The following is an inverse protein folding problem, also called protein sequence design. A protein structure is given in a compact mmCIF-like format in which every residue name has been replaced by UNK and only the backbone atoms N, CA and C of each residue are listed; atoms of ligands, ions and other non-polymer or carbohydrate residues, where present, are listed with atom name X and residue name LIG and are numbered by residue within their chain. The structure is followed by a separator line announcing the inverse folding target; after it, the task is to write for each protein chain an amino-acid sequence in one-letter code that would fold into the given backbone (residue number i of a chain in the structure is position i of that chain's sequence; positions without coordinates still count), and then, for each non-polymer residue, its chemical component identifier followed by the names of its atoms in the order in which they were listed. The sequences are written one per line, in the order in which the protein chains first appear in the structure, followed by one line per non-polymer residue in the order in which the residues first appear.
data_IF_214758775032
#
_entry.id   IF_214758775032
#
_cell.length_a   1.000
_cell.length_b   1.000
_cell.length_c   1.000
_cell.angle_alpha   90.00
_cell.angle_beta   90.00
_cell.angle_gamma   90.00
#
_symmetry.space_group_name_H-M   'P 1'
#
loop_
_entity.id
_entity.type
_entity.pdbx_description
1 polymer ?
#
# COMPACT_ATOMS: atom_id res chain seq x y z
N UNK A 1 -30.77 -25.01 13.08
CA UNK A 1 -31.40 -23.59 12.59
C UNK A 1 -30.80 -22.38 12.57
N UNK A 2 -30.01 -21.73 12.14
CA UNK A 2 -29.12 -20.79 12.11
C UNK A 2 -29.59 -19.23 12.99
N UNK A 3 -28.95 -18.70 13.60
CA UNK A 3 -29.13 -17.51 14.09
C UNK A 3 -28.83 -16.46 13.01
N UNK A 4 -29.94 -15.58 13.67
CA UNK A 4 -30.32 -14.25 12.73
C UNK A 4 -29.31 -13.48 12.51
N UNK A 5 -28.63 -13.26 11.34
CA UNK A 5 -28.23 -11.88 10.94
C UNK A 5 -28.95 -10.98 10.61
N UNK A 6 -28.58 -9.70 12.26
CA UNK A 6 -29.05 -8.40 12.10
C UNK A 6 -29.03 -7.44 11.20
N UNK A 7 -29.89 -6.88 10.39
CA UNK A 7 -29.65 -6.46 9.04
C UNK A 7 -29.86 -5.19 9.72
N UNK A 8 -29.13 -4.51 10.57
CA UNK A 8 -29.34 -2.58 10.94
C UNK A 8 -29.00 -1.85 9.70
N UNK A 9 -29.93 -1.01 9.08
CA UNK A 9 -29.94 -0.16 7.97
C UNK A 9 -29.37 1.33 9.10
N UNK A 10 -28.33 1.64 8.43
CA UNK A 10 -28.10 2.90 9.43
C UNK A 10 -28.39 3.95 8.46
N UNK A 11 -29.27 5.08 9.55
CA UNK A 11 -29.78 6.41 9.67
C UNK A 11 -29.23 7.17 8.65
N UNK A 12 -29.82 7.91 8.23
CA UNK A 12 -28.85 8.79 7.15
C UNK A 12 -28.98 10.17 8.16
N UNK A 13 -28.22 10.66 8.02
CA UNK A 13 -27.87 12.18 8.34
C UNK A 13 -26.35 12.24 8.76
N UNK A 14 -25.37 11.91 8.02
CA UNK A 14 -23.96 13.01 8.21
C UNK A 14 -23.19 13.22 7.31
N UNK A 15 -23.13 14.83 7.81
CA UNK A 15 -22.22 15.93 6.62
C UNK A 15 -20.86 14.55 5.86
N UNK A 16 -21.08 14.92 4.69
CA UNK A 16 -20.05 13.62 3.85
C UNK A 16 -18.68 13.63 4.01
N UNK A 17 -18.94 12.45 5.15
CA UNK A 17 -17.14 12.42 5.59
C UNK A 17 -16.24 12.25 4.10
N UNK A 18 -15.14 12.42 4.12
CA UNK A 18 -14.04 12.08 3.52
C UNK A 18 -13.18 10.81 3.92
N UNK A 19 -12.66 9.69 3.07
CA UNK A 19 -12.11 8.70 3.57
C UNK A 19 -10.80 8.73 3.06
N UNK A 20 -9.87 8.88 3.54
CA UNK A 20 -8.69 8.63 2.75
C UNK A 20 -8.05 7.49 2.25
N UNK A 21 -8.42 7.04 1.29
CA UNK A 21 -8.14 5.44 0.68
C UNK A 21 -6.85 5.22 -0.40
N UNK A 22 -6.36 4.11 -0.78
CA UNK A 22 -5.23 3.87 -1.21
C UNK A 22 -5.08 2.52 -2.09
N UNK A 23 -4.66 1.90 -2.63
CA UNK A 23 -4.44 0.38 -3.23
C UNK A 23 -3.44 0.15 -2.88
N UNK A 24 -3.14 -1.25 -2.49
CA UNK A 24 -1.35 -1.82 -2.12
C UNK A 24 -1.59 -3.52 -2.48
N UNK A 25 -0.45 -3.53 -2.42
CA UNK A 25 0.54 -5.13 -2.29
C UNK A 25 0.66 -5.05 -0.82
N UNK A 26 0.62 -6.20 -0.24
CA UNK A 26 0.05 -6.48 1.78
C UNK A 26 1.01 -8.07 1.33
N UNK A 27 2.14 -7.43 2.24
CA UNK A 27 3.29 -8.63 2.62
C UNK A 27 2.92 -9.09 3.23
N UNK A 28 2.86 -10.73 3.30
CA UNK A 28 2.81 -11.79 3.88
C UNK A 28 3.45 -11.96 5.22
N UNK A 29 3.75 -12.26 6.68
CA UNK A 29 4.28 -12.38 7.61
C UNK A 29 5.61 -12.41 7.91
N UNK A 30 5.64 -13.36 7.16
CA UNK A 30 7.41 -13.97 6.79
C UNK A 30 8.04 -12.10 5.89
N UNK A 31 7.81 -12.17 5.05
CA UNK A 31 8.66 -11.04 4.22
C UNK A 31 8.17 -9.69 5.16
N UNK A 32 7.27 -9.15 6.12
CA UNK A 32 6.66 -8.56 6.57
C UNK A 32 8.01 -8.30 7.65
N UNK A 33 8.45 -9.36 8.35
CA UNK A 33 9.51 -9.83 9.27
C UNK A 33 10.59 -9.46 8.65
N UNK A 34 10.71 -9.73 7.26
CA UNK A 34 12.53 -9.55 6.45
C UNK A 34 12.39 -7.81 6.27
N UNK A 35 11.17 -7.57 5.79
CA UNK A 35 11.37 -5.98 5.75
C UNK A 35 11.56 -5.36 6.93
N UNK A 36 11.22 -5.67 8.29
CA UNK A 36 11.20 -5.19 9.44
C UNK A 36 13.12 -4.70 9.55
N UNK A 37 13.57 -6.31 9.59
CA UNK A 37 14.68 -6.00 9.71
C UNK A 37 15.83 -5.36 8.82
N UNK A 38 15.11 -4.74 7.72
CA UNK A 38 16.06 -4.03 6.86
C UNK A 38 15.48 -2.70 7.38
N UNK A 39 14.15 -2.24 7.91
CA UNK A 39 14.07 -0.76 8.39
C UNK A 39 14.90 -0.30 9.79
N UNK A 40 15.14 -1.81 10.38
CA UNK A 40 15.87 -1.92 11.42
C UNK A 40 17.29 -1.33 11.35
N UNK A 41 18.08 -1.85 10.37
CA UNK A 41 19.42 -1.64 9.80
C UNK A 41 19.29 -0.32 9.14
N UNK A 42 18.40 -0.21 8.13
CA UNK A 42 18.36 1.14 7.76
C UNK A 42 18.55 2.56 8.82
N UNK A 43 17.34 2.34 9.73
CA UNK A 43 17.23 3.04 10.82
C UNK A 43 18.63 3.43 11.70
N UNK A 44 19.32 2.56 11.89
CA UNK A 44 20.72 2.50 12.37
C UNK A 44 21.81 3.42 11.79
N UNK A 45 21.73 3.41 10.45
CA UNK A 45 22.73 3.80 9.77
C UNK A 45 21.95 5.60 9.41
N UNK A 46 20.51 5.49 8.90
CA UNK A 46 20.02 6.85 8.80
C UNK A 46 19.35 7.75 9.46
N UNK A 47 19.04 7.19 10.73
CA UNK A 47 18.33 7.48 11.80
C UNK A 47 16.82 7.56 11.14
N UNK A 48 16.18 8.44 11.93
CA UNK A 48 14.26 8.71 11.38
C UNK A 48 13.64 7.79 12.46
N UNK A 49 12.53 7.40 11.53
CA UNK A 49 11.11 6.40 12.63
C UNK A 49 10.99 5.51 11.60
N UNK A 50 11.45 4.38 11.79
CA UNK A 50 11.19 3.22 11.05
C UNK A 50 9.44 2.86 11.16
N UNK A 51 9.27 2.29 9.88
CA UNK A 51 7.14 1.66 9.48
C UNK A 51 7.09 0.25 10.28
N UNK A 52 5.91 0.42 11.22
CA UNK A 52 5.89 -0.93 11.77
C UNK A 52 5.63 -1.73 10.83
N UNK A 53 6.10 -3.46 10.80
CA UNK A 53 5.87 -4.36 10.55
C UNK A 53 4.15 -4.51 9.40
N UNK A 54 3.10 -4.84 10.60
CA UNK A 54 1.82 -4.21 10.38
C UNK A 54 1.36 -3.02 9.64
N UNK A 55 2.15 -2.34 8.67
CA UNK A 55 2.08 -1.38 8.18
C UNK A 55 2.57 -1.00 7.10
N UNK A 56 3.58 -2.09 6.51
CA UNK A 56 4.31 -2.33 5.47
C UNK A 56 3.38 -2.88 4.50
N UNK A 57 3.86 -2.01 3.70
CA UNK A 57 3.01 -2.41 1.74
C UNK A 57 3.57 -1.67 0.65
N UNK A 58 3.49 -2.35 -0.51
CA UNK A 58 3.79 -1.70 -1.62
C UNK A 58 2.62 -1.07 -2.24
N UNK A 59 2.36 0.39 -2.64
CA UNK A 59 0.95 1.72 -2.50
C UNK A 59 1.47 1.27 -4.24
N UNK A 60 0.09 1.17 -4.93
CA UNK A 60 -0.08 0.44 -6.40
C UNK A 60 -1.01 1.90 -6.83
N UNK A 61 -2.02 2.82 -6.04
CA UNK A 61 -2.63 4.03 -6.43
C UNK A 61 -3.04 4.35 -5.56
N UNK A 62 -2.64 5.72 -4.86
CA UNK A 62 -3.24 6.97 -4.33
C UNK A 62 -4.15 7.73 -4.50
N UNK A 63 -5.46 7.12 -4.11
CA UNK A 63 -6.91 8.16 -4.58
C UNK A 63 -7.02 9.38 -3.65
N UNK A 64 -6.39 8.97 -2.22
CA UNK A 64 -6.32 10.49 -1.73
C UNK A 64 -7.96 10.34 -0.77
N UNK A 65 -8.57 11.78 -0.56
CA UNK A 65 -9.61 11.99 0.32
C UNK A 65 -10.92 11.90 -1.12
N UNK A 66 -11.58 10.79 -0.35
CA UNK A 66 -12.57 10.55 -1.52
C UNK A 66 -14.06 10.48 -0.48
N UNK A 67 -14.71 10.90 -0.85
CA UNK A 67 -16.27 10.92 -0.63
C UNK A 67 -17.06 9.97 0.31
N UNK A 68 -17.36 9.62 1.21
CA UNK A 68 -17.80 8.40 2.19
C UNK A 68 -18.94 7.90 0.88
N UNK A 69 -19.57 8.47 -0.06
CA UNK A 69 -21.09 7.90 -0.95
C UNK A 69 -20.51 7.16 -1.88
N UNK A 70 -18.76 7.40 -2.69
CA UNK A 70 -17.93 6.50 -3.52
C UNK A 70 -17.50 5.43 -2.68
N UNK A 71 -17.21 5.07 -1.27
CA UNK A 71 -16.60 4.04 -0.85
C UNK A 71 -17.23 2.84 -1.23
N UNK A 72 -18.40 2.26 -0.71
CA UNK A 72 -19.18 1.29 -1.31
C UNK A 72 -19.06 0.80 -2.72
N UNK A 73 -19.03 1.70 -3.91
CA UNK A 73 -18.69 0.94 -5.01
C UNK A 73 -17.13 1.31 -5.55
N UNK A 74 -16.16 1.28 -4.86
CA UNK A 74 -15.30 1.07 -5.12
C UNK A 74 -14.87 -0.43 -4.25
N UNK A 75 -15.50 -0.35 -3.18
CA UNK A 75 -15.19 -2.18 -2.52
C UNK A 75 -15.77 -2.93 -3.55
N UNK A 76 -17.49 -2.71 -4.03
CA UNK A 76 -17.81 -3.88 -4.73
C UNK A 76 -17.27 -4.14 -5.90
N UNK A 77 -16.41 -2.58 -6.48
CA UNK A 77 -15.66 -3.50 -8.00
C UNK A 77 -13.98 -3.67 -7.15
N UNK A 78 -13.79 -3.62 -5.87
CA UNK A 78 -12.38 -4.45 -5.68
C UNK A 78 -12.71 -5.78 -5.81
N UNK A 79 -13.91 -6.29 -5.27
CA UNK A 79 -14.44 -7.61 -4.77
C UNK A 79 -14.55 -8.22 -6.40
N UNK A 80 -15.34 -7.63 -7.50
CA UNK A 80 -15.12 -8.30 -8.67
C UNK A 80 -13.92 -7.91 -9.91
N UNK A 81 -12.91 -7.71 -8.97
CA UNK A 81 -11.64 -7.27 -10.17
C UNK A 81 -10.70 -8.10 -9.65
N UNK A 82 -10.45 -9.69 -10.38
CA UNK A 82 -9.24 -10.19 -10.27
C UNK A 82 -7.72 -9.40 -10.33
N UNK A 83 -7.10 -10.15 -9.35
CA UNK A 83 -5.76 -9.47 -9.49
C UNK A 83 -5.23 -10.58 -10.57
N UNK A 84 -4.13 -10.65 -11.25
CA UNK A 84 -2.73 -11.78 -11.63
C UNK A 84 -1.89 -11.97 -10.96
N UNK A 85 -1.96 -12.85 -10.13
CA UNK A 85 -1.20 -13.45 -9.51
C UNK A 85 0.96 -12.78 -10.41
N UNK A 86 1.89 -12.70 -9.51
CA UNK A 86 2.71 -12.03 -9.64
C UNK A 86 3.96 -12.42 -8.68
N UNK A 87 5.49 -12.13 -9.29
CA UNK A 87 6.68 -11.96 -8.42
C UNK A 87 7.33 -10.89 -8.22
N UNK A 88 7.62 -10.32 -7.33
CA UNK A 88 8.72 -9.20 -6.98
C UNK A 88 9.91 -9.14 -6.66
N UNK A 89 10.36 -9.15 -6.97
CA UNK A 89 12.49 -9.28 -5.94
C UNK A 89 12.63 -7.92 -5.55
N UNK A 90 12.33 -7.51 -3.72
CA UNK A 90 13.29 -6.54 -3.87
C UNK A 90 14.23 -6.64 -3.03
N UNK A 91 15.50 -5.80 -3.26
CA UNK A 91 16.82 -6.20 -3.48
C UNK A 91 17.48 -5.12 -3.44
N UNK A 92 16.94 -3.59 -3.22
CA UNK A 92 17.63 -2.65 -2.87
C UNK A 92 17.06 -1.47 -1.61
N UNK A 93 17.59 -0.67 -1.67
CA UNK A 93 16.88 0.63 -0.82
C UNK A 93 17.36 1.43 -1.65
N UNK A 94 16.52 2.93 -1.46
CA UNK A 94 16.89 3.57 -2.30
C UNK A 94 15.78 5.06 -1.20
N UNK A 95 15.89 6.30 -1.86
CA UNK A 95 15.42 7.23 -0.79
C UNK A 95 15.09 8.29 -1.84
N UNK A 96 13.74 8.98 -0.96
CA UNK A 96 12.81 10.06 -1.66
C UNK A 96 13.31 11.33 -0.89
N UNK A 97 14.26 12.02 -0.86
CA UNK A 97 15.29 12.83 -0.35
C UNK A 97 14.11 14.36 0.52
N UNK A 98 13.16 14.61 -0.89
CA UNK A 98 12.66 15.76 -0.25
C UNK A 98 11.28 14.92 0.68
N UNK A 99 11.58 13.80 0.81
CA UNK A 99 10.43 13.43 1.52
C UNK A 99 10.90 13.15 2.96
N UNK A 100 12.39 13.12 3.11
CA UNK A 100 12.88 12.71 4.09
C UNK A 100 12.80 10.30 4.63
N UNK A 101 12.37 9.55 3.26
CA UNK A 101 12.03 8.36 2.93
C UNK A 101 12.84 7.48 3.15
N UNK A 102 13.42 6.59 3.34
CA UNK A 102 13.93 5.57 2.36
C UNK A 102 13.07 4.46 2.81
N UNK A 103 13.25 3.75 1.55
CA UNK A 103 12.58 2.45 0.98
C UNK A 103 13.24 1.94 0.38
N UNK A 104 12.68 0.58 0.56
CA UNK A 104 13.17 -1.33 -0.24
C UNK A 104 11.99 -0.94 -1.66
N UNK A 105 12.93 -1.68 -2.73
CA UNK A 105 12.42 -1.72 -3.60
C UNK A 105 12.69 -2.62 -4.68
N UNK A 106 12.34 -3.20 -6.07
CA UNK A 106 13.22 -4.11 -7.16
C UNK A 106 14.17 -2.94 -7.40
N UNK A 107 15.33 -3.58 -8.17
CA UNK A 107 16.70 -2.81 -8.99
C UNK A 107 15.78 -2.31 -9.99
N UNK A 108 15.51 -3.63 -10.83
CA UNK A 108 15.31 -4.15 -12.33
C UNK A 108 13.24 -3.62 -12.22
N UNK A 109 12.86 -3.64 -13.60
CA UNK A 109 11.60 -3.07 -13.48
C UNK A 109 10.75 -4.62 -13.36
N UNK A 110 9.64 -4.78 -12.91
CA UNK A 110 9.04 -6.09 -12.68
C UNK A 110 7.97 -6.08 -13.45
N UNK A 111 7.64 -6.33 -14.90
CA UNK A 111 6.46 -6.66 -15.54
C UNK A 111 4.93 -7.38 -15.22
N UNK A 112 5.66 -7.97 -14.55
CA UNK A 112 4.03 -8.46 -14.13
C UNK A 112 3.65 -7.25 -12.65
N UNK A 113 4.39 -7.24 -11.85
CA UNK A 113 3.75 -6.18 -10.47
C UNK A 113 3.19 -4.30 -11.80
N UNK A 114 4.03 -4.06 -13.28
CA UNK A 114 3.87 -3.17 -14.20
C UNK A 114 1.82 -3.51 -13.98
N UNK A 115 1.58 -4.82 -14.85
CA UNK A 115 0.93 -4.98 -15.71
C UNK A 115 -0.18 -4.99 -14.46
N UNK A 116 -0.42 -5.45 -13.00
CA UNK A 116 -0.83 -5.05 -12.24
C UNK A 116 -1.39 -3.81 -11.86
N UNK A 117 -0.57 -3.01 -11.92
CA UNK A 117 -0.48 -1.61 -11.54
C UNK A 117 -1.66 -1.64 -12.77
N UNK A 118 -1.26 -1.46 -14.14
CA UNK A 118 -2.17 -0.70 -15.10
C UNK A 118 -3.31 -1.35 -15.53
N UNK A 119 -3.35 -2.83 -14.85
CA UNK A 119 -4.86 -3.30 -15.25
C UNK A 119 -5.70 -2.74 -13.75
N UNK A 120 -5.11 -2.20 -13.12
CA UNK A 120 -5.94 -1.18 -11.51
C UNK A 120 -6.12 -0.10 -11.65
N UNK A 121 -5.40 0.58 -12.55
CA UNK A 121 -5.60 1.54 -13.47
C UNK A 121 -6.74 1.69 -14.41
N UNK A 122 -6.55 0.57 -14.99
CA UNK A 122 -7.65 0.58 -16.39
C UNK A 122 -9.39 0.81 -15.75
N UNK A 123 -9.47 0.40 -14.48
CA UNK A 123 -11.16 -0.01 -13.88
C UNK A 123 -11.11 1.42 -13.37
N UNK A 124 -10.04 1.97 -12.27
CA UNK A 124 -10.36 3.41 -11.74
C UNK A 124 -10.31 4.67 -12.71
N UNK A 125 -9.80 4.44 -13.85
CA UNK A 125 -10.22 5.61 -15.08
C UNK A 125 -11.13 5.95 -15.18
N UNK A 126 -11.92 4.70 -15.80
CA UNK A 126 -13.71 4.89 -16.59
C UNK A 126 -14.67 5.60 -14.92
N UNK A 127 -14.17 5.21 -13.80
CA UNK A 127 -15.02 5.59 -12.20
C UNK A 127 -14.58 7.32 -12.09
N UNK A 128 -13.59 7.92 -13.05
CA UNK A 128 -13.23 9.12 -12.62
C UNK A 128 -11.82 9.52 -11.63
N UNK A 129 -10.90 8.51 -11.77
CA UNK A 129 -9.73 8.49 -11.45
C UNK A 129 -8.65 8.93 -12.80
N UNK A 130 -7.57 9.68 -11.90
CA UNK A 130 -6.77 10.26 -12.98
C UNK A 130 -5.35 9.69 -12.75
N UNK A 131 -4.72 8.45 -13.43
CA UNK A 131 -3.72 8.21 -13.27
C UNK A 131 -2.63 9.00 -12.65
N UNK A 132 -1.28 9.13 -12.35
CA UNK A 132 -0.33 10.06 -12.36
C UNK A 132 0.23 9.74 -13.68
N UNK A 133 0.95 10.94 -14.01
CA UNK A 133 1.55 11.42 -15.05
C UNK A 133 2.90 10.68 -15.14
N UNK A 134 3.58 10.79 -14.13
CA UNK A 134 4.90 10.15 -13.37
C UNK A 134 4.79 8.71 -13.29
N UNK A 135 5.94 8.10 -14.10
CA UNK A 135 6.25 6.63 -14.24
C UNK A 135 5.86 6.24 -12.75
N UNK A 136 5.15 5.14 -12.77
CA UNK A 136 5.43 3.86 -11.70
C UNK A 136 6.63 3.77 -10.87
N UNK A 137 6.75 3.77 -9.48
CA UNK A 137 7.96 3.76 -9.03
C UNK A 137 7.35 2.52 -7.77
N UNK A 138 7.65 1.35 -7.83
CA UNK A 138 7.02 0.59 -6.59
C UNK A 138 8.46 0.64 -5.71
N UNK A 139 7.22 0.87 -4.64
CA UNK A 139 8.44 0.41 -3.21
C UNK A 139 7.88 0.42 -1.82
N UNK A 140 7.94 -0.09 -1.03
CA UNK A 140 7.84 -0.12 0.33
C UNK A 140 8.56 0.89 1.51
N UNK A 141 7.87 1.76 1.64
CA UNK A 141 8.00 2.56 2.81
C UNK A 141 8.74 2.04 3.82
N UNK A 142 10.12 2.01 4.52
CA UNK A 142 10.65 1.36 5.21
C UNK A 142 10.39 2.49 6.48
N UNK A 143 11.48 3.94 6.09
CA UNK A 143 11.66 5.18 7.16
C UNK A 143 11.21 6.12 6.88
N UNK A 144 10.29 6.84 7.34
CA UNK A 144 10.30 8.39 7.22
C UNK A 144 10.89 8.85 8.17
N UNK A 145 11.00 10.07 8.08
CA UNK A 145 11.77 11.50 8.99
C UNK A 145 13.35 11.36 9.13
N UNK A 146 13.94 10.38 7.90
CA UNK A 146 15.21 10.41 7.90
C UNK A 146 16.11 11.08 7.35
N UNK A 147 16.97 11.26 8.55
CA UNK A 147 17.80 12.80 8.74
C UNK A 147 19.20 12.38 7.76
N UNK A 148 19.95 11.21 7.87
CA UNK A 148 21.41 11.11 7.13
C UNK A 148 21.01 9.80 6.13
N UNK A 149 20.56 10.59 4.90
CA UNK A 149 20.02 10.11 3.82
C UNK A 149 21.04 9.44 3.11
N UNK A 150 22.08 9.93 3.21
CA UNK A 150 23.40 9.31 2.38
C UNK A 150 24.23 7.90 2.44
N UNK A 151 23.85 8.00 3.93
CA UNK A 151 24.49 6.67 4.85
C UNK A 151 23.28 5.29 4.76
N UNK A 152 23.08 5.13 3.68
CA UNK A 152 22.47 3.94 3.63
C UNK A 152 23.02 3.06 3.48
N UNK A 153 22.93 1.57 4.04
CA UNK A 153 23.50 0.81 4.73
C UNK A 153 23.24 -0.57 3.44
N UNK A 154 24.29 -1.46 2.79
CA UNK A 154 24.50 -1.79 1.85
C UNK A 154 23.38 -2.66 0.93
N UNK A 155 23.22 -3.04 -0.17
CA UNK A 155 22.03 -3.65 -0.52
C UNK A 155 21.85 -4.97 0.36
N UNK A 156 20.41 -4.97 0.43
CA UNK A 156 19.90 -6.28 1.37
C UNK A 156 19.93 -7.76 0.46
N UNK A 157 19.69 -8.58 0.90
CA UNK A 157 19.40 -9.81 -0.02
C UNK A 157 18.14 -9.97 -0.40
N UNK A 158 18.52 -10.20 -1.60
CA UNK A 158 17.06 -10.26 -2.63
C UNK A 158 16.10 -11.11 -1.87
N UNK A 159 14.64 -10.24 -1.40
CA UNK A 159 13.43 -10.89 -0.79
C UNK A 159 12.45 -11.06 -2.15
N UNK A 160 12.13 -12.31 -2.37
CA UNK A 160 11.07 -12.78 -3.23
C UNK A 160 9.80 -12.22 -2.72
N UNK A 161 8.97 -11.52 -3.40
CA UNK A 161 7.30 -11.46 -2.92
C UNK A 161 6.60 -11.93 -4.26
N UNK A 162 5.67 -13.01 -4.02
CA UNK A 162 4.47 -13.91 -4.31
C UNK A 162 3.41 -12.71 -3.93
N UNK A 163 2.78 -12.25 -4.99
CA UNK A 163 1.66 -12.22 -4.73
C UNK A 163 0.37 -12.44 -5.65
N UNK A 164 -0.99 -12.96 -4.54
CA UNK A 164 -2.06 -13.13 -5.81
C UNK A 164 -2.94 -11.82 -5.97
N UNK A 165 -3.00 -10.66 -5.04
CA UNK A 165 -3.90 -9.76 -4.73
C UNK A 165 -3.51 -8.89 -4.09
N UNK A 166 -4.22 -7.41 -4.46
CA UNK A 166 -4.34 -6.09 -4.08
C UNK A 166 -4.87 -5.74 -3.13
N UNK A 167 -4.91 -5.28 -1.84
CA UNK A 167 -6.43 -4.93 -0.85
C UNK A 167 -6.70 -3.07 -1.42
N UNK A 168 -7.94 -2.31 -1.19
CA UNK A 168 -8.36 -1.56 -1.10
C UNK A 168 -8.38 -0.86 0.40
N UNK A 169 -7.61 -0.10 1.01
CA UNK A 169 -7.07 0.63 2.19
C UNK A 169 -7.79 1.95 2.68
N UNK A 170 -7.72 2.23 3.89
CA UNK A 170 -8.84 2.86 4.15
C UNK A 170 -7.37 3.41 5.52
N UNK A 171 -6.85 4.91 5.43
CA UNK A 171 -5.85 5.61 6.27
C UNK A 171 -7.05 6.48 7.37
N UNK A 172 -6.77 5.43 8.66
CA UNK A 172 -7.11 6.69 9.82
C UNK A 172 -6.11 6.77 10.69
N UNK A 173 -5.78 7.88 10.34
CA UNK A 173 -4.62 8.47 11.03
C UNK A 173 -5.17 8.47 12.85
N UNK A 174 -4.69 7.77 13.40
CA UNK A 174 -5.00 7.81 15.10
C UNK A 174 -3.71 8.57 15.90
N UNK A 175 -3.92 9.80 16.64
CA UNK A 175 -3.00 10.47 17.21
C UNK A 175 -1.55 10.52 16.75
N UNK A 176 -1.49 10.90 15.55
CA UNK A 176 -0.78 11.01 14.68
C UNK A 176 -0.16 9.36 13.88
N UNK A 177 -0.52 8.94 14.68
CA UNK A 177 0.03 7.55 13.78
C UNK A 177 -0.95 6.71 12.82
N UNK A 178 -0.07 6.04 12.10
CA UNK A 178 -0.72 5.66 10.34
C UNK A 178 -1.50 4.46 11.28
N UNK A 179 -3.17 4.71 11.11
CA UNK A 179 -3.41 3.04 11.55
C UNK A 179 -4.76 2.56 9.76
N UNK A 180 -4.75 1.39 9.31
CA UNK A 180 -4.78 0.55 7.90
C UNK A 180 -5.78 0.16 8.27
N UNK A 181 -6.89 0.19 7.31
CA UNK A 181 -8.55 -0.72 7.45
C UNK A 181 -8.35 -1.11 6.11
N UNK A 182 -8.22 -2.67 5.80
CA UNK A 182 -8.43 -2.69 4.76
C UNK A 182 -9.93 -3.10 4.73
N UNK A 183 -10.67 -2.53 3.39
CA UNK A 183 -11.80 -2.32 3.02
C UNK A 183 -12.48 -3.50 2.19
N UNK A 184 -11.45 -4.03 1.16
CA UNK A 184 -11.71 -4.87 0.26
C UNK A 184 -10.69 -5.70 -0.20
N UNK A 185 -10.56 -7.09 -0.76
CA UNK A 185 -9.59 -7.37 -1.25
C UNK A 185 -9.85 -8.27 -2.54
N UNK A 186 -9.04 -7.88 -3.86
CA UNK A 186 -9.15 -8.61 -5.01
C UNK A 186 -9.21 -9.78 -4.84
N UNK A 187 -10.07 -10.57 -5.49
CA UNK A 187 -9.99 -12.28 -5.68
C UNK A 187 -8.38 -12.58 -6.46
N UNK A 188 -8.35 -13.65 -5.95
CA UNK A 188 -6.95 -14.18 -6.50
C UNK A 188 -7.20 -14.94 -8.00
#
# INVERSE_FOLDING_TARGET
MPASFNTAVPDAATAPGRARLFFALWPGPGLAATLAGWAAQARAACGGRAMRPDTLHLTLAFLGAVDADRVPDLVAQTLNQPALPGRITLDRYGVFRRQGIVWAGPADPQAALQNTYDRLWDWLQPMGWRRPAQAFRPHVTLLRRASQLDNLPPAPPPANWAYDGYVLVQSRPQNGVANYQVLARSPG
#
